data_IF_285465402864
#
_entry.id   IF_285465402864
#
_cell.length_a   1.000
_cell.length_b   1.000
_cell.length_c   1.000
_cell.angle_alpha   90.00
_cell.angle_beta   90.00
_cell.angle_gamma   90.00
#
_symmetry.space_group_name_H-M   'P 1'
#
loop_
_entity.id
_entity.type
_entity.pdbx_description
1 polymer ?
#
# COMPACT_ATOMS: atom_id res chain seq x y z
N UNK A 1 60.75 -20.60 -19.18
CA UNK A 1 59.94 -21.61 -20.23
C UNK A 1 58.54 -21.48 -19.84
N UNK A 2 57.81 -20.07 -20.92
CA UNK A 2 57.54 -20.35 -21.49
C UNK A 2 56.55 -21.17 -22.59
N UNK A 3 55.08 -21.00 -22.76
CA UNK A 3 54.27 -20.55 -23.63
C UNK A 3 52.84 -20.14 -23.29
N UNK A 4 52.39 -19.16 -23.80
CA UNK A 4 50.86 -18.70 -24.29
C UNK A 4 50.19 -19.70 -25.38
N UNK A 5 49.10 -19.96 -25.59
CA UNK A 5 48.37 -19.76 -26.66
C UNK A 5 46.89 -19.53 -26.36
N UNK A 6 45.81 -18.14 -26.16
CA UNK A 6 45.54 -17.40 -27.18
C UNK A 6 44.51 -18.13 -28.37
N UNK A 7 43.14 -17.98 -28.17
CA UNK A 7 42.20 -18.45 -28.90
C UNK A 7 40.89 -17.41 -28.71
N UNK A 8 41.31 -16.37 -29.13
CA UNK A 8 40.38 -15.31 -29.52
C UNK A 8 39.11 -15.89 -30.97
N UNK A 9 37.70 -15.90 -30.38
CA UNK A 9 36.78 -15.90 -31.77
C UNK A 9 35.27 -15.08 -31.65
N UNK A 10 35.24 -13.88 -32.18
CA UNK A 10 33.88 -12.64 -31.92
C UNK A 10 33.02 -13.28 -32.93
N UNK A 11 31.55 -13.03 -32.60
CA UNK A 11 30.46 -12.56 -33.36
C UNK A 11 30.25 -13.89 -34.31
N UNK A 12 28.88 -14.20 -34.35
CA UNK A 12 27.57 -13.74 -35.32
C UNK A 12 26.77 -12.96 -34.44
N UNK A 13 26.36 -11.79 -35.34
CA UNK A 13 25.05 -11.26 -34.89
C UNK A 13 23.70 -11.57 -36.40
N UNK A 14 23.01 -11.67 -35.77
CA UNK A 14 21.49 -11.90 -36.62
C UNK A 14 19.76 -12.01 -36.01
N UNK A 15 19.84 -10.32 -36.46
CA UNK A 15 18.76 -10.12 -36.10
C UNK A 15 17.85 -10.53 -37.22
N UNK A 16 16.46 -9.73 -37.32
CA UNK A 16 14.80 -9.89 -36.40
C UNK A 16 13.83 -10.34 -37.17
N UNK A 17 13.04 -11.34 -36.40
CA UNK A 17 11.17 -11.53 -36.92
C UNK A 17 10.96 -10.37 -37.20
N UNK A 18 10.54 -9.47 -38.03
CA UNK A 18 9.95 -8.72 -39.12
C UNK A 18 8.60 -9.36 -40.11
N UNK A 19 7.45 -9.55 -39.80
CA UNK A 19 6.58 -9.78 -41.39
C UNK A 19 5.57 -8.65 -41.28
N UNK A 20 5.68 -7.83 -41.83
CA UNK A 20 5.03 -6.97 -43.45
C UNK A 20 3.14 -7.30 -42.70
N UNK A 21 2.61 -5.78 -42.83
CA UNK A 21 1.66 -5.29 -43.48
C UNK A 21 1.55 -4.07 -44.16
N UNK A 22 2.04 -3.88 -45.26
CA UNK A 22 2.04 -2.29 -45.21
C UNK A 22 0.87 -2.30 -46.87
N UNK A 23 0.10 -1.16 -46.19
CA UNK A 23 -1.36 -1.27 -47.35
C UNK A 23 -1.01 0.77 -47.58
N UNK A 24 -0.57 1.14 -48.62
CA UNK A 24 -0.86 2.95 -49.12
C UNK A 24 -2.17 3.19 -49.44
N UNK A 25 -2.64 4.64 -49.01
CA UNK A 25 -3.09 5.75 -49.46
C UNK A 25 -4.18 5.31 -50.62
N UNK A 26 -5.08 6.96 -50.87
CA UNK A 26 -4.13 8.09 -51.06
C UNK A 26 -5.63 9.27 -50.30
N UNK A 27 -5.50 10.16 -49.81
CA UNK A 27 -5.40 11.95 -50.05
C UNK A 27 -7.17 12.36 -50.83
N UNK A 28 -7.48 13.18 -49.94
CA UNK A 28 -7.74 14.38 -49.96
C UNK A 28 -8.08 15.42 -49.30
N UNK A 29 -7.37 16.95 -49.50
CA UNK A 29 -7.72 17.99 -48.84
C UNK A 29 -9.69 18.23 -48.58
N UNK A 30 -9.46 18.66 -47.70
CA UNK A 30 -10.46 20.44 -47.72
C UNK A 30 -11.21 20.94 -46.32
N UNK A 31 -10.32 22.22 -46.01
CA UNK A 31 -11.13 22.59 -44.96
C UNK A 31 -11.78 23.45 -45.67
N UNK A 32 -13.26 23.65 -44.47
CA UNK A 32 -13.54 24.99 -43.86
C UNK A 32 -13.97 25.51 -42.49
N UNK A 33 -13.55 26.48 -42.30
CA UNK A 33 -13.91 27.71 -41.09
C UNK A 33 -15.64 27.50 -40.60
N UNK A 34 -15.41 27.56 -39.81
CA UNK A 34 -16.27 28.58 -38.70
C UNK A 34 -18.01 28.38 -38.34
N UNK A 35 -17.87 28.27 -37.38
CA UNK A 35 -19.77 27.92 -36.98
C UNK A 35 -19.71 27.80 -35.57
N UNK A 36 -19.90 28.86 -35.06
CA UNK A 36 -20.55 29.14 -33.05
C UNK A 36 -21.69 28.03 -33.06
N UNK A 37 -21.47 27.14 -31.92
CA UNK A 37 -22.20 27.26 -31.35
C UNK A 37 -22.23 26.64 -29.83
N UNK A 38 -21.80 27.47 -28.87
CA UNK A 38 -21.59 27.08 -27.33
C UNK A 38 -22.90 25.94 -27.34
N UNK A 39 -22.28 24.64 -26.89
CA UNK A 39 -22.78 23.78 -26.02
C UNK A 39 -21.69 22.94 -24.77
N UNK A 40 -21.99 24.07 -24.05
CA UNK A 40 -21.77 23.82 -22.46
C UNK A 40 -21.78 22.29 -22.27
N UNK A 41 -20.56 21.72 -22.64
CA UNK A 41 -20.22 20.36 -22.05
C UNK A 41 -19.92 20.81 -20.40
N UNK A 42 -21.35 20.52 -20.01
CA UNK A 42 -21.39 20.37 -18.85
C UNK A 42 -20.26 19.42 -18.03
N UNK A 43 -18.93 20.07 -17.52
CA UNK A 43 -17.99 19.78 -17.20
C UNK A 43 -18.79 18.78 -15.74
N UNK A 44 -19.20 18.26 -15.56
CA UNK A 44 -19.80 17.07 -14.38
C UNK A 44 -18.40 17.60 -13.31
N UNK A 45 -18.33 18.33 -12.57
CA UNK A 45 -17.59 18.04 -11.63
C UNK A 45 -18.00 17.42 -10.57
N UNK A 46 -17.53 16.21 -10.60
CA UNK A 46 -17.61 15.21 -9.83
C UNK A 46 -16.71 15.36 -8.74
N UNK A 47 -16.30 16.80 -8.52
CA UNK A 47 -14.81 16.51 -7.20
C UNK A 47 -16.29 16.56 -5.83
N UNK A 48 -15.92 14.99 -5.67
CA UNK A 48 -16.43 14.58 -4.67
C UNK A 48 -15.70 15.79 -3.10
N UNK A 49 -16.26 16.59 -2.98
CA UNK A 49 -15.70 17.59 -2.11
C UNK A 49 -15.73 17.39 -0.86
N UNK A 50 -14.56 16.48 -0.39
CA UNK A 50 -14.33 15.18 1.01
C UNK A 50 -14.77 16.64 2.12
N UNK A 51 -15.84 16.18 2.97
CA UNK A 51 -16.34 16.48 4.60
C UNK A 51 -14.83 16.25 5.09
N UNK A 52 -14.10 17.42 5.71
CA UNK A 52 -12.99 17.15 7.17
C UNK A 52 -13.29 15.91 8.00
N UNK A 53 -15.14 15.79 8.49
CA UNK A 53 -15.25 15.03 9.63
C UNK A 53 -15.53 13.54 8.80
N UNK A 54 -15.90 14.09 7.84
CA UNK A 54 -16.41 11.80 6.84
C UNK A 54 -14.40 11.55 6.90
N UNK A 55 -13.76 12.23 6.27
CA UNK A 55 -12.31 11.93 6.19
C UNK A 55 -11.41 11.70 7.61
N UNK A 56 -11.80 12.53 8.35
CA UNK A 56 -11.14 12.19 9.98
C UNK A 56 -11.96 11.02 10.43
N UNK A 57 -13.35 10.36 9.95
CA UNK A 57 -13.64 9.27 10.32
C UNK A 57 -13.47 7.67 9.95
N UNK A 58 -12.97 7.93 8.46
CA UNK A 58 -11.64 7.08 7.68
C UNK A 58 -10.58 6.92 8.50
N UNK A 59 -10.11 8.12 8.84
CA UNK A 59 -8.61 7.88 8.98
C UNK A 59 -8.80 7.34 10.72
N UNK A 60 -10.31 7.54 11.85
CA UNK A 60 -9.99 6.63 12.67
C UNK A 60 -10.05 5.55 12.67
N UNK A 61 -10.67 5.27 11.56
CA UNK A 61 -11.46 3.53 11.41
C UNK A 61 -10.20 2.83 11.07
N UNK A 62 -9.71 3.42 9.85
CA UNK A 62 -7.99 2.62 9.62
C UNK A 62 -7.02 2.28 10.59
N UNK A 63 -6.94 3.53 11.55
CA UNK A 63 -6.13 3.39 12.62
C UNK A 63 -6.51 2.46 13.55
N UNK A 64 -8.43 2.11 14.07
CA UNK A 64 -8.59 1.41 14.81
C UNK A 64 -8.61 -0.17 13.99
N UNK A 65 -8.77 -0.37 12.94
CA UNK A 65 -7.84 -1.64 12.16
C UNK A 65 -6.55 -2.29 12.63
N UNK A 66 -5.56 -0.98 12.08
CA UNK A 66 -4.33 -1.27 12.27
C UNK A 66 -3.94 -1.67 13.67
N UNK A 67 -4.29 -1.13 14.50
CA UNK A 67 -4.06 -1.64 16.20
C UNK A 67 -4.76 -2.58 16.29
N UNK A 68 -5.72 -3.38 15.90
CA UNK A 68 -6.55 -4.67 16.13
C UNK A 68 -5.30 -5.84 15.75
N UNK A 69 -4.80 -5.63 14.17
CA UNK A 69 -4.43 -6.65 13.71
C UNK A 69 -2.97 -6.36 14.13
N UNK A 70 -2.56 -5.33 15.04
CA UNK A 70 -1.19 -5.23 15.38
C UNK A 70 -1.26 -6.07 16.95
N UNK A 71 -2.36 -5.73 17.27
CA UNK A 71 -2.75 -6.55 18.59
C UNK A 71 -2.82 -8.37 18.52
N UNK A 72 -3.53 -8.82 17.49
CA UNK A 72 -3.89 -9.67 16.76
C UNK A 72 -2.22 -10.38 16.58
N UNK A 73 -1.72 -9.66 15.94
CA UNK A 73 -0.24 -10.07 15.68
C UNK A 73 0.77 -10.25 17.15
N UNK A 74 0.71 -9.23 17.96
CA UNK A 74 1.56 -9.79 18.65
C UNK A 74 1.03 -10.94 19.70
N UNK A 75 -0.39 -11.29 20.03
CA UNK A 75 -0.90 -12.49 20.63
C UNK A 75 -0.26 -13.74 19.93
N UNK A 76 0.02 -13.85 18.67
CA UNK A 76 0.27 -14.63 18.12
C UNK A 76 1.51 -14.98 18.04
N UNK A 77 2.02 -13.76 17.89
CA UNK A 77 3.90 -14.11 17.87
C UNK A 77 3.98 -14.33 19.62
N UNK A 78 3.59 -14.21 20.37
CA UNK A 78 3.21 -14.92 22.12
C UNK A 78 3.17 -16.06 21.77
N UNK A 79 2.20 -16.54 21.12
CA UNK A 79 1.77 -17.89 20.98
C UNK A 79 2.78 -19.05 20.32
N UNK A 80 3.53 -17.93 18.98
CA UNK A 80 4.85 -18.73 18.47
C UNK A 80 5.66 -19.66 19.47
N UNK A 81 5.88 -17.89 20.42
CA UNK A 81 6.68 -18.83 21.51
C UNK A 81 7.02 -20.05 22.34
N UNK A 82 5.61 -20.24 22.42
CA UNK A 82 4.75 -21.51 23.29
C UNK A 82 5.25 -22.61 22.17
N UNK A 83 6.43 -23.39 22.25
CA UNK A 83 6.64 -24.66 21.52
C UNK A 83 5.48 -25.77 21.71
N UNK A 84 4.65 -25.63 22.80
CA UNK A 84 3.66 -26.57 22.82
C UNK A 84 2.66 -26.15 22.04
N UNK A 85 2.73 -25.37 21.75
CA UNK A 85 1.61 -24.95 20.88
C UNK A 85 1.62 -25.41 19.16
N UNK A 86 0.29 -26.34 18.76
CA UNK A 86 0.05 -26.80 17.40
C UNK A 86 0.53 -25.34 16.27
N UNK A 87 1.57 -25.82 15.64
CA UNK A 87 2.61 -24.96 14.63
C UNK A 87 1.40 -24.94 13.42
N UNK A 88 0.98 -26.68 13.06
CA UNK A 88 0.00 -26.84 11.67
C UNK A 88 -1.42 -25.55 12.42
N UNK A 89 -1.93 -25.49 13.80
CA UNK A 89 -3.19 -25.01 13.58
C UNK A 89 -2.99 -23.30 13.48
N UNK A 90 -1.66 -22.61 14.27
CA UNK A 90 -1.62 -21.44 14.43
C UNK A 90 -0.99 -20.88 12.79
N UNK A 91 -0.99 -21.49 12.11
CA UNK A 91 -0.29 -21.39 10.37
C UNK A 91 -1.58 -21.14 10.37
N UNK A 92 -2.42 -22.03 9.68
CA UNK A 92 -3.87 -22.15 9.30
C UNK A 92 -4.49 -20.59 10.11
N UNK A 93 -4.76 -20.22 11.06
CA UNK A 93 -5.10 -19.29 11.46
C UNK A 93 -4.49 -18.12 10.93
N UNK A 94 -3.10 -17.92 10.74
CA UNK A 94 -2.65 -17.17 10.26
C UNK A 94 -2.96 -16.50 8.53
N UNK A 95 -2.59 -17.87 8.35
CA UNK A 95 -3.23 -17.90 6.30
C UNK A 95 -5.23 -17.43 6.15
N UNK A 96 -5.87 -17.85 7.07
CA UNK A 96 -7.27 -18.05 7.30
C UNK A 96 -7.85 -16.82 7.84
N UNK A 97 -6.67 -15.86 8.66
CA UNK A 97 -7.71 -14.82 9.57
C UNK A 97 -6.84 -13.46 9.22
N UNK A 98 -5.28 -14.22 9.08
CA UNK A 98 -4.71 -12.88 9.28
C UNK A 98 -4.76 -11.90 7.96
N UNK A 99 -4.16 -13.06 6.42
CA UNK A 99 -3.59 -12.54 5.72
C UNK A 99 -4.82 -11.59 5.41
N UNK A 100 -6.22 -12.45 5.21
CA UNK A 100 -7.81 -11.76 4.77
C UNK A 100 -7.97 -10.40 5.04
N UNK A 101 -7.42 -10.55 6.36
CA UNK A 101 -7.30 -8.86 7.00
C UNK A 101 -6.81 -8.34 6.42
N UNK A 102 -5.55 -8.38 6.29
CA UNK A 102 -4.19 -7.66 5.89
C UNK A 102 -4.54 -7.08 4.76
N UNK A 103 -5.09 -7.80 3.97
CA UNK A 103 -5.51 -7.86 2.26
C UNK A 103 -6.96 -6.41 2.48
N UNK A 104 -7.96 -6.81 2.89
CA UNK A 104 -8.64 -5.81 3.09
C UNK A 104 -8.17 -4.47 3.51
N UNK A 105 -7.23 -4.57 4.52
CA UNK A 105 -7.23 -3.35 4.98
C UNK A 105 -6.51 -2.65 4.11
N UNK A 106 -5.63 -3.20 3.61
CA UNK A 106 -4.54 -2.64 2.31
C UNK A 106 -5.64 -1.95 0.86
N UNK A 107 -6.57 -2.70 0.43
CA UNK A 107 -7.53 -2.47 -0.34
C UNK A 107 -8.23 -0.98 0.05
N UNK A 108 -9.02 -0.88 1.59
CA UNK A 108 -9.31 0.44 2.29
C UNK A 108 -8.55 1.49 2.55
N UNK A 109 -7.01 1.11 2.70
CA UNK A 109 -6.08 2.09 2.93
C UNK A 109 -5.77 3.00 1.34
N UNK A 110 -5.59 2.02 0.24
CA UNK A 110 -5.91 2.30 -1.17
C UNK A 110 -6.70 3.39 -1.18
N UNK A 111 -7.81 2.75 -1.44
CA UNK A 111 -9.25 3.70 -1.70
C UNK A 111 -9.23 4.99 -0.66
N UNK A 112 -9.36 4.81 0.07
CA UNK A 112 -8.54 6.09 1.00
C UNK A 112 -7.48 7.33 0.68
N UNK A 113 -6.29 6.71 0.36
CA UNK A 113 -5.72 7.54 -0.36
C UNK A 113 -5.57 7.78 -1.64
N UNK A 114 -6.67 7.43 -2.49
CA UNK A 114 -6.80 8.07 -3.82
C UNK A 114 -7.77 8.88 -3.76
N UNK A 115 -8.71 9.01 -2.33
CA UNK A 115 -9.56 9.83 -2.21
C UNK A 115 -9.26 11.38 -1.84
N UNK A 116 -7.81 11.57 -0.39
CA UNK A 116 -6.75 12.62 -0.27
C UNK A 116 -6.62 13.07 -1.31
N UNK A 117 -5.68 11.69 -2.54
CA UNK A 117 -4.86 12.40 -3.75
C UNK A 117 -6.45 13.13 -4.21
N UNK A 118 -6.66 12.80 -4.85
CA UNK A 118 -7.90 13.27 -5.67
C UNK A 118 -8.60 14.88 -5.17
N UNK A 119 -8.93 14.86 -3.85
CA UNK A 119 -9.33 16.09 -3.07
C UNK A 119 -7.97 16.85 -2.91
N UNK A 120 -6.64 16.57 -2.60
CA UNK A 120 -5.32 17.64 -3.06
C UNK A 120 -4.91 18.24 -4.35
N UNK A 121 -5.27 17.38 -5.33
CA UNK A 121 -5.29 17.72 -6.90
C UNK A 121 -5.92 18.57 -7.05
N UNK A 122 -7.30 18.49 -6.75
CA UNK A 122 -8.37 18.95 -7.39
C UNK A 122 -8.38 20.80 -6.49
N UNK A 123 -7.84 20.95 -5.22
CA UNK A 123 -8.16 22.11 -4.37
C UNK A 123 -7.08 22.94 -5.03
N UNK A 124 -7.76 24.33 -4.97
CA UNK A 124 -6.95 25.49 -4.97
C UNK A 124 -5.79 25.96 -3.54
N UNK A 125 -4.69 26.61 -4.20
CA UNK A 125 -3.69 26.54 -3.10
C UNK A 125 -4.11 27.35 -1.89
N UNK A 126 -5.19 28.48 -2.35
CA UNK A 126 -5.58 29.91 -1.00
C UNK A 126 -6.96 28.73 -0.64
N UNK A 127 -7.33 27.71 -0.74
CA UNK A 127 -7.89 27.08 0.04
C UNK A 127 -7.81 26.75 1.24
N UNK A 128 -8.46 27.04 2.28
CA UNK A 128 -8.35 26.66 3.65
C UNK A 128 -8.37 25.10 4.13
N UNK A 129 -8.86 24.13 3.17
CA UNK A 129 -9.06 22.66 3.20
C UNK A 129 -7.83 22.09 2.89
N UNK A 130 -6.92 22.52 2.11
CA UNK A 130 -5.44 21.85 1.80
C UNK A 130 -4.88 21.67 3.23
N UNK A 131 -4.88 22.54 4.25
CA UNK A 131 -4.28 22.51 5.57
C UNK A 131 -4.31 21.00 6.03
N UNK A 132 -5.72 20.79 5.93
CA UNK A 132 -6.32 19.44 7.17
C UNK A 132 -6.10 18.53 6.41
N UNK A 133 -5.92 18.87 4.52
CA UNK A 133 -6.19 17.40 3.84
C UNK A 133 -4.79 17.08 3.79
N UNK A 134 -3.50 18.08 3.71
CA UNK A 134 -1.98 17.65 3.71
C UNK A 134 -1.79 17.09 5.06
N UNK A 135 -2.08 16.96 6.14
CA UNK A 135 -2.22 16.35 7.68
C UNK A 135 -2.99 15.35 7.64
N UNK A 136 -3.73 14.79 6.77
CA UNK A 136 -4.40 13.59 7.29
C UNK A 136 -3.78 12.63 5.73
N UNK A 137 -2.79 13.33 4.68
CA UNK A 137 -2.19 12.73 3.91
C UNK A 137 -1.38 12.30 4.55
N UNK A 138 -0.22 12.75 5.59
CA UNK A 138 0.78 12.47 6.66
C UNK A 138 0.25 11.08 7.09
N UNK A 139 -0.80 11.42 7.82
CA UNK A 139 -0.95 10.38 9.09
C UNK A 139 -0.98 9.24 8.18
N UNK A 140 -2.08 9.44 6.55
CA UNK A 140 -2.31 7.89 5.97
C UNK A 140 -0.56 7.46 5.61
N UNK A 141 0.27 8.24 5.12
CA UNK A 141 1.56 7.75 4.79
C UNK A 141 2.30 7.09 5.69
N UNK A 142 2.00 7.32 7.37
CA UNK A 142 2.23 6.92 8.10
C UNK A 142 2.05 5.66 8.46
N UNK A 143 0.42 5.56 8.20
CA UNK A 143 -0.32 4.30 8.32
C UNK A 143 -0.05 2.79 7.06
N UNK A 144 0.23 3.91 6.03
CA UNK A 144 0.61 2.88 5.21
C UNK A 144 1.91 2.03 5.63
N UNK A 145 3.07 3.11 5.65
CA UNK A 145 4.16 2.16 5.99
C UNK A 145 4.50 1.10 7.37
N UNK A 146 3.52 1.24 8.19
CA UNK A 146 2.72 0.33 9.37
C UNK A 146 2.21 -0.59 8.88
N UNK A 147 1.66 -1.08 8.12
CA UNK A 147 0.95 -1.93 6.86
C UNK A 147 2.01 -2.72 6.37
N UNK A 148 2.89 -1.65 5.00
CA UNK A 148 3.69 -2.80 4.72
C UNK A 148 4.64 -3.47 5.73
N UNK A 149 4.71 -3.13 6.85
CA UNK A 149 5.83 -3.67 7.62
C UNK A 149 5.21 -4.75 8.41
N UNK A 150 3.78 -4.39 8.18
CA UNK A 150 2.74 -5.88 9.36
C UNK A 150 2.84 -6.92 7.71
N UNK A 151 3.22 -6.43 6.82
CA UNK A 151 2.88 -7.49 6.06
C UNK A 151 4.15 -8.59 5.65
N UNK A 152 4.99 -7.85 5.16
CA UNK A 152 5.94 -8.11 4.78
C UNK A 152 7.45 -8.23 5.36
N UNK A 153 7.47 -8.10 7.01
CA UNK A 153 8.06 -8.00 7.63
C UNK A 153 7.72 -9.52 9.39
N UNK A 154 7.03 -8.84 9.29
CA UNK A 154 6.27 -9.23 10.94
C UNK A 154 5.22 -10.85 10.04
N UNK A 155 4.22 -10.63 9.25
CA UNK A 155 3.41 -11.97 8.91
C UNK A 155 4.60 -12.64 7.90
N UNK A 156 5.43 -12.32 7.04
CA UNK A 156 6.21 -13.09 6.49
C UNK A 156 7.16 -14.01 7.50
N UNK A 157 7.57 -13.44 8.43
CA UNK A 157 8.49 -14.03 9.36
C UNK A 157 7.83 -15.38 10.54
N UNK A 158 6.46 -14.69 10.56
CA UNK A 158 5.68 -15.75 11.59
C UNK A 158 5.47 -16.65 10.36
N UNK A 159 4.87 -16.60 9.11
CA UNK A 159 4.48 -17.41 8.60
C UNK A 159 6.09 -18.44 8.33
N UNK A 160 6.99 -18.25 7.77
CA UNK A 160 8.26 -18.84 8.30
C UNK A 160 8.53 -19.81 8.78
N UNK A 161 8.35 -19.08 10.35
CA UNK A 161 8.83 -19.78 11.26
C UNK A 161 7.95 -21.03 11.62
N UNK A 162 6.70 -20.34 11.12
CA UNK A 162 5.22 -21.57 11.88
C UNK A 162 5.50 -22.76 10.49
N UNK A 163 5.79 -22.49 9.36
CA UNK A 163 6.03 -23.29 7.68
C UNK A 163 7.11 -24.51 8.59
N UNK A 164 8.05 -23.55 8.80
CA UNK A 164 9.29 -24.47 9.07
C UNK A 164 8.84 -25.64 10.52
N UNK A 165 8.13 -24.83 11.45
CA UNK A 165 7.92 -25.55 12.10
C UNK A 165 6.65 -27.10 12.11
N UNK A 166 5.99 -27.16 11.31
CA UNK A 166 5.41 -27.41 10.51
C UNK A 166 5.63 -28.88 9.73
N UNK A 167 7.11 -28.29 9.51
CA UNK A 167 8.04 -29.76 8.72
C UNK A 167 8.87 -30.42 9.59
N UNK A 168 8.55 -30.31 10.78
CA UNK A 168 9.11 -30.51 11.93
C UNK A 168 10.73 -30.17 12.21
N UNK A 169 10.42 -29.00 12.00
CA UNK A 169 12.00 -28.04 12.31
C UNK A 169 11.94 -27.44 13.93
N UNK A 170 12.60 -28.23 14.67
CA UNK A 170 12.77 -27.53 16.24
C UNK A 170 13.39 -26.61 16.68
N UNK A 171 13.48 -25.49 17.53
CA UNK A 171 14.34 -24.17 17.68
C UNK A 171 14.46 -23.07 16.95
N UNK A 172 13.74 -23.13 15.59
CA UNK A 172 13.26 -21.90 14.90
C UNK A 172 12.08 -20.74 15.69
N UNK A 173 12.98 -19.83 15.37
CA UNK A 173 12.04 -18.36 16.11
C UNK A 173 12.32 -17.48 15.07
N UNK A 174 11.34 -16.70 15.46
CA UNK A 174 11.20 -15.43 14.38
C UNK A 174 11.99 -14.43 14.56
N UNK A 175 12.12 -13.22 14.34
CA UNK A 175 13.45 -12.26 14.35
C UNK A 175 12.92 -11.81 15.45
N UNK A 176 14.59 -11.48 16.48
CA UNK A 176 14.36 -10.89 17.85
C UNK A 176 13.74 -9.33 17.79
N UNK A 177 13.68 -8.40 16.97
CA UNK A 177 13.30 -7.29 16.83
C UNK A 177 11.76 -7.29 16.29
N UNK A 178 11.13 -8.60 15.77
CA UNK A 178 9.94 -8.51 15.52
C UNK A 178 8.69 -7.75 16.58
N UNK A 179 9.19 -8.18 18.06
CA UNK A 179 8.49 -7.70 19.10
C UNK A 179 8.57 -6.25 19.11
N UNK A 180 9.89 -6.07 19.18
CA UNK A 180 10.54 -4.90 19.46
C UNK A 180 9.50 -3.27 18.41
N UNK A 181 9.15 -4.10 17.12
CA UNK A 181 8.67 -3.70 16.02
C UNK A 181 6.94 -3.54 16.37
N UNK A 182 6.25 -4.25 16.66
CA UNK A 182 4.99 -4.21 16.57
C UNK A 182 4.81 -3.91 18.11
N UNK A 183 5.37 -3.35 19.17
CA UNK A 183 5.27 -2.70 20.35
C UNK A 183 5.53 -1.26 19.84
N UNK A 184 6.66 -0.91 19.06
CA UNK A 184 6.66 0.58 18.81
C UNK A 184 5.88 0.93 17.34
N UNK A 185 5.24 0.01 17.11
CA UNK A 185 3.74 0.37 15.84
C UNK A 185 2.61 0.51 16.49
N UNK A 186 2.26 -0.80 17.70
CA UNK A 186 0.86 0.13 18.99
C UNK A 186 1.14 1.26 19.44
N UNK A 187 2.19 1.74 19.45
CA UNK A 187 2.23 3.46 20.12
C UNK A 187 2.44 4.39 19.32
N UNK A 188 2.90 3.96 17.85
CA UNK A 188 2.57 4.82 16.74
C UNK A 188 1.18 5.03 16.15
N UNK A 189 0.14 4.07 16.35
CA UNK A 189 -1.30 4.13 15.52
C UNK A 189 -1.62 4.72 17.22
N UNK A 190 -1.59 4.84 18.38
CA UNK A 190 -1.76 5.37 19.53
C UNK A 190 -1.66 6.74 19.23
N UNK A 191 -0.49 7.44 19.04
CA UNK A 191 0.07 8.61 18.44
C UNK A 191 -0.97 9.23 17.36
N UNK A 192 -0.95 8.56 16.30
CA UNK A 192 -1.37 8.94 14.98
C UNK A 192 -3.13 9.38 15.23
N UNK A 193 -3.89 8.14 16.19
CA UNK A 193 -5.41 8.25 16.51
C UNK A 193 -5.59 9.71 17.00
N UNK A 194 -4.88 9.99 18.54
CA UNK A 194 -4.56 11.10 19.01
C UNK A 194 -4.35 12.43 18.43
N UNK A 195 -3.29 12.09 17.40
CA UNK A 195 -3.68 13.46 15.95
C UNK A 195 -4.84 13.30 15.57
N UNK A 196 -5.53 12.53 14.96
CA UNK A 196 -6.58 12.75 14.03
C UNK A 196 -7.44 13.64 15.10
N UNK A 197 -7.87 12.57 15.87
CA UNK A 197 -9.04 13.05 16.98
C UNK A 197 -8.54 14.79 17.24
N UNK A 198 -7.56 15.17 17.21
CA UNK A 198 -6.94 16.34 17.56
C UNK A 198 -7.71 17.65 16.46
N UNK A 199 -7.50 17.07 15.36
CA UNK A 199 -7.41 17.50 14.13
C UNK A 199 -9.09 17.63 13.42
N UNK A 200 -9.86 16.53 13.81
CA UNK A 200 -11.32 16.64 13.91
C UNK A 200 -12.02 17.84 15.12
N UNK A 201 -11.45 17.63 16.37
CA UNK A 201 -11.47 18.90 17.06
C UNK A 201 -11.22 20.51 17.21
N UNK A 202 -10.58 20.62 16.17
CA UNK A 202 -10.11 21.70 15.73
C UNK A 202 -11.22 22.65 15.55
N UNK A 203 -12.40 22.36 14.69
CA UNK A 203 -13.50 23.33 14.40
C UNK A 203 -14.20 23.36 15.39
N UNK A 204 -14.56 23.63 16.93
CA UNK A 204 -15.47 23.84 17.57
C UNK A 204 -15.35 25.05 18.35
N UNK A 205 -14.47 26.41 17.26
CA UNK A 205 -14.61 27.65 17.81
C UNK A 205 -14.92 28.39 17.10
#
# INVERSE_FOLDING_TARGET
MDRNVVGNNQKILSSPFTCYSTMSRPSSKCLPKSGSSDKEVSQIHDSANVEKEHLASICIHLCDQLRTIINLLMDFAADVCVESTNARSLLCELEDKVLPFLVNLDIEMTASEKLIRTNIDTARISETKVDWLLKFNKCKLEMREMLVTLSDVVYEDLERVLSLRCRGCCGINFKQDLMICLRQMKKSTDKLQKQIKLEQTILTY
#
